data_IF_272203812906
#
_entry.id   IF_272203812906
#
_cell.length_a   1.000
_cell.length_b   1.000
_cell.length_c   1.000
_cell.angle_alpha   90.00
_cell.angle_beta   90.00
_cell.angle_gamma   90.00
#
_symmetry.space_group_name_H-M   'P 1'
#
loop_
_entity.id
_entity.type
_entity.pdbx_description
1 polymer ?
#
# COMPACT_ATOMS: atom_id res chain seq x y z
N UNK A 1 18.55 -17.28 -3.88
CA UNK A 1 19.93 -17.59 -3.31
C UNK A 1 20.77 -17.23 -4.21
N UNK A 2 20.66 -16.85 -5.57
CA UNK A 2 21.29 -15.66 -6.66
C UNK A 2 21.52 -14.54 -6.20
N UNK A 3 20.29 -14.18 -5.87
CA UNK A 3 20.11 -12.42 -5.44
C UNK A 3 20.97 -12.06 -4.62
N UNK A 4 21.42 -13.26 -2.99
CA UNK A 4 21.99 -13.21 -2.43
C UNK A 4 23.56 -13.07 -2.35
N UNK A 5 23.76 -14.21 -3.46
CA UNK A 5 25.12 -14.86 -3.82
C UNK A 5 25.91 -12.99 -4.91
N UNK A 6 24.91 -12.60 -5.46
CA UNK A 6 25.31 -11.48 -6.60
C UNK A 6 25.35 -10.24 -5.02
N UNK A 7 24.59 -10.17 -3.99
CA UNK A 7 24.88 -9.49 -3.03
C UNK A 7 26.19 -9.35 -2.35
N UNK A 8 26.76 -10.53 -1.86
CA UNK A 8 27.82 -10.83 -1.27
C UNK A 8 29.20 -11.16 -2.00
N UNK A 9 28.90 -10.96 -3.25
CA UNK A 9 30.19 -10.55 -4.26
C UNK A 9 29.88 -9.47 -4.20
N UNK A 10 28.93 -8.56 -4.55
CA UNK A 10 28.50 -6.90 -4.23
C UNK A 10 29.31 -6.36 -3.65
N UNK A 11 29.30 -7.06 -2.13
CA UNK A 11 30.04 -6.34 -0.87
C UNK A 11 31.33 -6.60 -0.80
N UNK A 12 31.90 -7.41 -1.45
CA UNK A 12 33.11 -7.81 -1.52
C UNK A 12 34.40 -7.30 -2.38
N UNK A 13 33.56 -6.21 -3.29
CA UNK A 13 34.04 -5.71 -4.57
C UNK A 13 33.80 -4.55 -4.05
N UNK A 14 32.80 -3.65 -3.99
CA UNK A 14 32.81 -2.02 -3.46
C UNK A 14 32.96 -1.78 -2.08
N UNK A 15 33.42 -3.00 -1.04
CA UNK A 15 33.43 -2.62 0.56
C UNK A 15 32.39 -2.62 1.43
N UNK A 16 32.13 -3.08 2.42
CA UNK A 16 31.29 -3.14 3.40
C UNK A 16 30.60 -1.63 4.00
N UNK A 17 31.45 -0.50 3.71
CA UNK A 17 30.76 0.63 3.88
C UNK A 17 29.91 1.07 2.72
N UNK A 18 30.23 0.89 1.47
CA UNK A 18 28.98 1.03 0.48
C UNK A 18 27.90 -0.31 0.25
N UNK A 19 28.30 -1.33 0.98
CA UNK A 19 27.58 -1.83 0.64
C UNK A 19 27.72 -3.37 1.81
N UNK A 20 27.03 -3.43 2.85
CA UNK A 20 27.39 -4.04 3.99
C UNK A 20 27.10 -5.46 3.18
N UNK A 21 27.69 -6.44 3.95
CA UNK A 21 27.76 -7.85 4.12
C UNK A 21 26.04 -8.72 4.63
N UNK A 22 25.50 -9.52 3.65
CA UNK A 22 23.88 -9.87 3.53
C UNK A 22 24.24 -10.40 5.14
N UNK A 23 25.02 -10.80 5.47
CA UNK A 23 25.20 -11.93 6.96
C UNK A 23 25.08 -10.68 7.90
N UNK A 24 25.73 -9.26 8.06
CA UNK A 24 25.96 -8.51 8.44
C UNK A 24 24.16 -7.39 8.89
N UNK A 25 23.54 -7.38 8.04
CA UNK A 25 22.48 -6.69 7.33
C UNK A 25 20.98 -7.60 8.14
N UNK A 26 21.37 -9.33 7.69
CA UNK A 26 20.52 -9.72 8.35
C UNK A 26 20.37 -9.92 10.20
N UNK A 27 21.75 -9.61 10.53
CA UNK A 27 21.95 -9.76 12.09
C UNK A 27 21.34 -8.08 12.94
N UNK A 28 21.98 -7.32 12.28
CA UNK A 28 20.96 -5.34 12.73
C UNK A 28 19.70 -5.67 12.25
N UNK A 29 18.83 -6.40 11.17
CA UNK A 29 17.72 -6.59 10.99
C UNK A 29 16.89 -6.90 12.64
N UNK A 30 17.55 -8.34 12.58
CA UNK A 30 17.13 -9.30 13.95
C UNK A 30 17.32 -8.03 15.18
N UNK A 31 18.40 -7.70 15.69
CA UNK A 31 18.53 -6.62 16.99
C UNK A 31 17.96 -5.19 16.48
N UNK A 32 16.88 -4.87 15.65
CA UNK A 32 16.66 -3.81 15.38
C UNK A 32 14.40 -4.24 15.81
N UNK A 33 14.37 -5.90 15.30
CA UNK A 33 13.19 -6.19 16.18
C UNK A 33 13.29 -6.84 17.18
N UNK A 34 14.55 -6.90 17.82
CA UNK A 34 14.45 -7.28 19.14
C UNK A 34 14.12 -5.42 20.06
N UNK A 35 14.71 -4.32 19.60
CA UNK A 35 14.37 -3.02 20.01
C UNK A 35 13.00 -2.43 19.36
N UNK A 36 12.16 -3.21 19.42
CA UNK A 36 11.13 -2.88 18.30
C UNK A 36 10.81 -1.74 18.73
N UNK A 37 10.34 -1.35 19.97
CA UNK A 37 9.75 0.41 20.72
C UNK A 37 10.97 1.15 20.61
N UNK A 38 12.39 1.27 21.10
CA UNK A 38 12.98 1.78 20.40
C UNK A 38 13.53 2.37 19.13
N UNK A 39 13.49 1.64 18.06
CA UNK A 39 12.92 1.42 16.77
C UNK A 39 11.92 1.97 15.93
N UNK A 40 10.64 2.74 17.11
CA UNK A 40 9.75 3.10 16.53
C UNK A 40 8.80 2.07 15.21
N UNK A 41 9.11 1.23 15.59
CA UNK A 41 8.22 -0.02 14.37
C UNK A 41 6.76 0.31 14.69
N UNK A 42 6.64 0.33 15.97
CA UNK A 42 5.06 0.32 16.22
C UNK A 42 4.73 1.96 15.75
N UNK A 43 5.44 3.29 15.48
CA UNK A 43 4.31 4.30 15.22
C UNK A 43 3.92 3.83 13.61
N UNK A 44 5.02 3.29 12.24
CA UNK A 44 5.17 3.13 11.43
C UNK A 44 3.87 2.85 10.55
N UNK A 45 3.90 1.33 11.64
CA UNK A 45 2.38 0.37 11.70
C UNK A 45 1.16 0.61 11.97
N UNK A 46 1.12 1.55 12.96
CA UNK A 46 0.18 2.61 13.10
C UNK A 46 -0.19 3.53 12.21
N UNK A 47 0.52 4.31 11.86
CA UNK A 47 -0.08 4.78 10.25
C UNK A 47 0.08 4.50 9.36
N UNK A 48 0.71 3.04 9.08
CA UNK A 48 0.21 2.35 8.24
C UNK A 48 -1.16 1.72 7.89
N UNK A 49 -0.96 1.24 8.66
CA UNK A 49 -2.97 0.46 9.02
C UNK A 49 -3.99 1.50 9.20
N UNK A 50 -4.17 2.69 9.76
CA UNK A 50 -4.94 3.92 9.97
C UNK A 50 -5.26 4.43 8.29
N UNK A 51 -3.60 4.79 7.83
CA UNK A 51 -4.00 5.76 6.57
C UNK A 51 -3.93 4.41 5.18
N UNK A 52 -4.09 3.70 5.40
CA UNK A 52 -4.04 2.49 4.12
C UNK A 52 -5.79 1.85 4.36
N UNK A 53 -6.16 2.04 5.68
CA UNK A 53 -7.54 1.19 6.03
C UNK A 53 -8.66 2.48 5.61
N UNK A 54 -8.25 4.20 6.19
CA UNK A 54 -8.68 5.02 5.56
C UNK A 54 -8.63 5.55 3.85
N UNK A 55 -7.68 4.91 3.73
CA UNK A 55 -7.31 5.18 1.65
C UNK A 55 -8.25 4.11 0.84
N UNK A 56 -8.38 3.04 1.51
CA UNK A 56 -9.01 1.83 1.08
C UNK A 56 -10.79 2.39 0.88
N UNK A 57 -10.97 2.57 2.12
CA UNK A 57 -12.74 2.58 2.54
C UNK A 57 -13.19 4.00 1.64
N UNK A 58 -12.20 4.84 1.55
CA UNK A 58 -12.48 6.36 0.94
C UNK A 58 -13.14 5.89 -0.53
N UNK A 59 -11.60 5.16 -1.06
CA UNK A 59 -10.94 4.72 -2.72
C UNK A 59 -12.10 4.02 -3.27
N UNK A 60 -12.66 2.65 -2.35
CA UNK A 60 -13.18 1.69 -2.60
C UNK A 60 -14.64 2.43 -2.78
N UNK A 61 -15.12 2.84 -1.69
CA UNK A 61 -16.63 3.51 -1.58
C UNK A 61 -16.87 4.54 -2.66
N UNK A 62 -15.82 5.59 -2.62
CA UNK A 62 -16.24 6.76 -4.16
C UNK A 62 -15.93 5.54 -5.37
N UNK A 63 -15.09 4.83 -5.81
CA UNK A 63 -14.80 4.06 -7.17
C UNK A 63 -15.95 3.32 -7.20
N UNK A 64 -16.85 2.62 -6.58
CA UNK A 64 -18.06 2.01 -6.42
C UNK A 64 -19.46 2.96 -7.03
N UNK A 65 -19.31 4.32 -6.30
CA UNK A 65 -20.04 4.97 -6.91
C UNK A 65 -19.99 5.67 -8.20
N UNK A 66 -18.80 6.32 -8.41
CA UNK A 66 -18.14 6.08 -9.71
C UNK A 66 -18.34 5.27 -10.84
N UNK A 67 -18.02 3.86 -10.79
CA UNK A 67 -18.48 2.76 -11.59
C UNK A 67 -20.35 2.31 -11.60
N UNK A 68 -21.16 2.90 -11.02
CA UNK A 68 -22.40 2.78 -10.45
C UNK A 68 -22.72 3.53 -11.76
N UNK A 69 -22.40 5.39 -10.99
CA UNK A 69 -22.91 6.22 -11.94
C UNK A 69 -22.29 7.04 -12.69
N UNK A 70 -22.93 7.12 -14.40
CA UNK A 70 -22.17 7.89 -15.27
C UNK A 70 -20.97 9.32 -14.97
N UNK A 71 -22.04 10.36 -14.63
CA UNK A 71 -22.26 11.20 -14.03
C UNK A 71 -21.20 11.61 -13.16
N UNK A 72 -20.99 10.81 -11.84
CA UNK A 72 -20.23 10.42 -10.88
C UNK A 72 -19.22 10.44 -11.38
N UNK A 73 -18.69 8.89 -12.36
CA UNK A 73 -17.42 8.78 -13.32
C UNK A 73 -16.70 10.13 -13.80
N UNK A 74 -17.87 10.30 -14.43
CA UNK A 74 -17.48 12.02 -15.51
C UNK A 74 -16.57 12.86 -14.44
N UNK A 75 -17.11 13.20 -13.25
CA UNK A 75 -17.05 14.08 -12.41
C UNK A 75 -15.48 13.59 -11.75
N UNK A 76 -15.16 12.50 -11.18
CA UNK A 76 -14.42 11.94 -10.36
C UNK A 76 -12.93 11.36 -11.15
N UNK A 77 -13.56 11.16 -12.10
CA UNK A 77 -12.19 10.45 -12.86
C UNK A 77 -11.06 11.85 -13.58
N UNK A 78 -10.88 12.77 -13.47
CA UNK A 78 -9.81 13.60 -14.19
C UNK A 78 -9.19 14.24 -12.65
N UNK A 79 -9.74 14.20 -11.30
CA UNK A 79 -9.53 14.42 -10.62
C UNK A 79 -8.94 13.17 -10.00
N UNK A 80 -9.03 11.72 -10.00
CA UNK A 80 -8.16 10.85 -10.03
C UNK A 80 -7.07 11.00 -11.12
N UNK A 81 -6.98 11.18 -12.37
CA UNK A 81 -6.15 11.07 -12.85
C UNK A 81 -5.04 11.87 -12.63
N UNK A 82 -5.15 13.26 -12.13
CA UNK A 82 -4.47 14.11 -11.73
C UNK A 82 -3.40 14.02 -10.60
N UNK A 83 -3.89 13.08 -9.67
CA UNK A 83 -3.57 12.45 -8.60
C UNK A 83 -2.35 11.28 -9.13
N UNK A 84 -2.98 10.65 -9.86
CA UNK A 84 -2.49 9.37 -10.28
C UNK A 84 -0.94 9.94 -10.83
N UNK A 85 -1.30 10.74 -11.85
CA UNK A 85 -0.18 11.42 -12.72
C UNK A 85 0.67 12.16 -11.68
N UNK A 86 0.80 12.76 -10.74
CA UNK A 86 1.79 13.50 -10.02
C UNK A 86 2.94 12.40 -8.75
N UNK A 87 4.08 12.99 -9.22
CA UNK A 87 5.01 11.97 -8.66
C UNK A 87 4.83 12.18 -6.78
N UNK A 88 4.65 11.34 -6.41
CA UNK A 88 4.55 11.10 -4.88
C UNK A 88 5.23 11.94 -4.00
N UNK A 89 6.55 12.03 -4.50
CA UNK A 89 7.29 13.38 -3.59
C UNK A 89 6.66 14.58 -3.52
N UNK A 90 6.22 15.23 -4.61
CA UNK A 90 5.32 16.45 -4.46
C UNK A 90 3.76 16.42 -3.22
N UNK A 91 3.64 15.08 -3.18
CA UNK A 91 2.32 15.16 -2.26
C UNK A 91 3.05 15.06 -1.06
N UNK A 92 4.23 14.29 -0.69
CA UNK A 92 4.81 14.85 0.71
C UNK A 92 5.16 16.21 1.07
N UNK A 93 5.37 16.68 -0.15
CA UNK A 93 6.17 18.31 0.50
C UNK A 93 5.42 19.02 0.66
N UNK A 94 3.63 19.19 -0.21
CA UNK A 94 2.57 19.75 0.03
C UNK A 94 1.80 19.47 1.28
N UNK A 95 2.15 18.00 1.34
CA UNK A 95 1.75 17.77 3.19
C UNK A 95 2.36 18.45 4.40
N UNK A 96 3.36 18.61 3.93
CA UNK A 96 4.59 19.12 5.20
C UNK A 96 4.23 20.53 5.10
N UNK A 97 3.88 21.57 3.70
CA UNK A 97 3.70 22.79 3.87
C UNK A 97 2.23 22.70 4.44
N UNK A 98 1.51 22.16 4.45
CA UNK A 98 -0.20 22.50 4.79
C UNK A 98 -0.11 21.75 6.49
N UNK A 99 0.57 20.72 6.95
CA UNK A 99 -0.13 20.20 7.91
C UNK A 99 1.49 20.16 8.85
N UNK A 100 2.35 20.49 8.58
CA UNK A 100 3.40 20.69 8.82
C UNK A 100 4.24 19.07 9.23
N UNK A 101 5.47 18.69 10.09
CA UNK A 101 5.95 17.64 10.31
C UNK A 101 4.75 16.71 11.02
N UNK A 102 5.03 15.41 11.42
CA UNK A 102 4.17 14.22 12.25
C UNK A 102 3.68 14.06 11.45
N UNK A 103 2.22 13.26 12.73
CA UNK A 103 1.17 12.49 11.89
C UNK A 103 -0.12 12.87 10.79
N UNK A 104 -0.09 14.08 10.75
CA UNK A 104 -0.89 14.65 10.19
C UNK A 104 -0.80 14.50 7.90
N UNK A 105 0.64 14.91 8.18
CA UNK A 105 1.63 14.98 6.94
C UNK A 105 1.18 13.63 6.47
N UNK A 106 2.02 12.52 7.14
CA UNK A 106 2.15 11.44 7.02
C UNK A 106 0.71 10.68 6.47
N UNK A 107 0.06 10.65 7.35
CA UNK A 107 -1.83 10.08 6.91
C UNK A 107 -2.34 10.90 5.57
N UNK A 108 -2.01 11.79 5.28
CA UNK A 108 -2.80 12.91 4.44
C UNK A 108 -2.01 12.02 3.14
N UNK A 109 -0.68 11.98 3.00
CA UNK A 109 0.13 11.93 1.80
C UNK A 109 -0.41 10.39 1.61
N UNK A 110 -0.74 9.03 2.62
CA UNK A 110 -1.08 7.74 2.42
C UNK A 110 -2.39 7.94 1.97
N UNK A 111 -3.46 8.73 2.27
CA UNK A 111 -4.79 8.77 1.78
C UNK A 111 -4.93 9.29 0.30
N UNK A 112 -4.04 10.58 0.21
CA UNK A 112 -4.12 10.93 -1.17
C UNK A 112 -3.31 9.95 -2.46
N UNK A 113 -2.30 9.20 -2.22
CA UNK A 113 -1.47 8.55 -2.86
C UNK A 113 -2.11 6.95 -3.18
N UNK A 114 -3.07 6.31 -1.98
CA UNK A 114 -3.50 4.96 -2.14
C UNK A 114 -5.02 4.98 -2.30
N UNK A 115 -5.32 6.18 -2.19
CA UNK A 115 -7.10 5.87 -1.85
C UNK A 115 -7.28 6.28 -3.83
N UNK A 116 -6.54 7.10 -4.71
CA UNK A 116 -6.65 7.00 -6.24
C UNK A 116 -6.87 5.38 -6.94
N UNK A 117 -6.16 4.65 -5.90
CA UNK A 117 -5.41 3.40 -6.83
C UNK A 117 -6.37 2.02 -6.24
N UNK A 118 -7.19 2.61 -5.12
CA UNK A 118 -8.51 1.46 -4.82
C UNK A 118 -9.68 2.02 -5.47
N UNK A 119 -9.82 3.09 -5.59
CA UNK A 119 -10.88 4.09 -6.75
C UNK A 119 -11.04 3.35 -7.93
N UNK A 120 -9.55 3.51 -8.70
CA UNK A 120 -9.52 2.63 -10.08
C UNK A 120 -9.97 1.59 -9.81
N UNK A 121 -9.80 0.31 -8.85
CA UNK A 121 -9.53 -0.62 -8.82
C UNK A 121 -11.12 -0.90 -9.27
N UNK A 122 -11.86 -0.23 -8.21
CA UNK A 122 -13.21 -0.37 -7.68
C UNK A 122 -14.31 0.08 -8.67
N UNK A 123 -14.34 0.65 -9.33
CA UNK A 123 -14.67 1.92 -10.13
C UNK A 123 -14.70 0.63 -11.78
N UNK A 124 -13.34 0.43 -11.87
CA UNK A 124 -12.99 -0.60 -13.28
C UNK A 124 -14.02 -1.93 -12.77
N UNK A 125 -14.26 -2.33 -11.69
CA UNK A 125 -14.95 -3.68 -11.20
C UNK A 125 -16.50 -3.60 -11.29
N UNK A 126 -16.68 -2.43 -10.62
CA UNK A 126 -18.35 -1.86 -10.72
C UNK A 126 -18.83 -1.47 -12.07
N UNK A 127 -18.12 -1.20 -13.02
CA UNK A 127 -18.40 -0.84 -14.77
C UNK A 127 -18.11 -1.83 -15.43
N UNK A 128 -17.61 -2.87 -14.96
CA UNK A 128 -17.23 -4.38 -16.05
C UNK A 128 -18.26 -5.58 -15.47
N UNK A 129 -19.65 -5.10 -14.48
CA UNK A 129 -20.65 -5.67 -14.79
C UNK A 129 -21.06 -5.72 -15.61
N UNK A 130 -21.67 -7.20 -15.65
CA UNK A 130 -22.18 -8.01 -17.08
C UNK A 130 -23.85 -7.17 -16.75
N UNK A 131 -23.98 -6.80 -18.02
CA UNK A 131 -25.69 -6.01 -18.23
C UNK A 131 -26.92 -7.35 -18.25
N UNK A 132 -26.44 -8.17 -18.73
CA UNK A 132 -27.24 -8.90 -19.20
C UNK A 132 -27.57 -10.17 -18.21
N UNK A 133 -26.74 -10.08 -17.32
CA UNK A 133 -26.82 -11.20 -15.72
C UNK A 133 -27.72 -9.65 -14.68
N UNK A 134 -27.51 -8.73 -15.07
CA UNK A 134 -28.80 -7.71 -14.48
C UNK A 134 -30.10 -7.63 -14.69
N UNK A 135 -30.28 -7.84 -15.89
CA UNK A 135 -31.50 -7.37 -17.17
C UNK A 135 -31.94 -8.94 -16.60
N UNK A 136 -31.54 -9.88 -16.48
CA UNK A 136 -32.05 -11.26 -16.11
C UNK A 136 -32.63 -11.54 -14.41
N UNK A 137 -31.78 -10.21 -13.16
CA UNK A 137 -32.01 -10.47 -11.93
C UNK A 137 -33.43 -9.36 -12.07
N UNK A 138 -33.96 -8.47 -13.07
CA UNK A 138 -34.29 -7.51 -13.27
C UNK A 138 -35.59 -8.41 -13.96
N UNK A 139 -35.54 -9.87 -15.13
CA UNK A 139 -36.56 -10.16 -15.08
C UNK A 139 -37.22 -11.28 -14.19
N UNK A 140 -36.35 -11.95 -13.30
CA UNK A 140 -36.95 -12.52 -12.31
C UNK A 140 -37.51 -11.49 -11.49
N UNK A 141 -37.52 -10.67 -11.11
CA UNK A 141 -37.92 -9.39 -10.22
C UNK A 141 -37.57 -9.60 -8.88
N UNK A 142 -35.86 -10.20 -8.86
CA UNK A 142 -34.92 -10.33 -7.61
C UNK A 142 -35.11 -9.05 -7.27
N UNK A 143 -35.19 -8.61 -5.92
CA UNK A 143 -35.28 -7.08 -5.02
C UNK A 143 -33.85 -6.79 -4.94
N UNK A 144 -33.67 -5.75 -5.10
CA UNK A 144 -32.40 -5.09 -4.90
C UNK A 144 -31.13 -5.65 -3.93
N UNK A 145 -31.62 -5.89 -3.38
CA UNK A 145 -30.75 -6.88 -2.17
C UNK A 145 -30.18 -8.25 -2.16
N UNK A 146 -31.04 -9.08 -3.58
CA UNK A 146 -30.94 -10.52 -3.56
C UNK A 146 -29.67 -9.58 -5.23
N UNK A 147 -29.50 -8.67 -5.70
CA UNK A 147 -28.86 -8.47 -6.88
C UNK A 147 -27.77 -7.85 -6.36
N UNK A 148 -27.52 -7.36 -4.87
CA UNK A 148 -26.45 -6.88 -4.12
C UNK A 148 -25.83 -8.12 -3.69
N UNK A 149 -26.13 -9.18 -3.32
CA UNK A 149 -25.20 -10.01 -2.37
C UNK A 149 -25.38 -11.16 -3.79
N UNK A 150 -25.75 -11.70 -4.96
CA UNK A 150 -25.30 -12.66 -5.53
C UNK A 150 -25.04 -12.51 -7.05
N UNK A 151 -25.11 -10.65 -7.43
CA UNK A 151 -24.21 -10.16 -8.39
C UNK A 151 -23.08 -9.21 -8.13
N UNK A 152 -23.54 -8.70 -7.24
CA UNK A 152 -22.54 -7.60 -7.31
C UNK A 152 -21.12 -8.05 -6.39
N UNK A 153 -21.64 -8.63 -4.69
CA UNK A 153 -20.71 -8.86 -4.23
C UNK A 153 -19.67 -10.47 -4.92
N UNK A 154 -20.15 -11.01 -4.99
CA UNK A 154 -19.27 -11.91 -5.92
C UNK A 154 -18.28 -11.50 -6.88
N UNK A 155 -18.68 -10.58 -7.80
CA UNK A 155 -17.92 -9.79 -8.90
C UNK A 155 -17.34 -8.79 -8.32
N UNK A 156 -18.04 -7.94 -7.58
CA UNK A 156 -16.41 -7.16 -6.94
C UNK A 156 -15.30 -7.44 -5.89
N UNK A 157 -15.78 -8.92 -5.80
CA UNK A 157 -14.72 -9.78 -4.53
C UNK A 157 -12.97 -9.81 -4.79
N UNK A 158 -13.38 -10.13 -6.49
CA UNK A 158 -11.73 -10.06 -6.68
C UNK A 158 -11.27 -8.97 -7.01
N UNK A 159 -11.95 -7.40 -7.28
CA UNK A 159 -11.11 -6.04 -7.77
C UNK A 159 -10.78 -6.09 -6.24
N UNK A 160 -11.79 -6.33 -5.18
CA UNK A 160 -10.98 -5.81 -3.66
C UNK A 160 -10.60 -6.32 -3.10
N UNK A 161 -10.12 -7.59 -3.28
CA UNK A 161 -8.75 -8.26 -2.50
C UNK A 161 -7.60 -7.76 -3.59
N UNK A 162 -7.68 -7.83 -5.05
CA UNK A 162 -6.77 -7.17 -5.39
C UNK A 162 -5.89 -5.86 -4.97
N UNK A 163 -7.28 -5.07 -5.11
CA UNK A 163 -7.01 -3.60 -4.52
C UNK A 163 -6.43 -3.70 -2.88
N UNK A 164 -6.43 -4.93 -1.74
CA UNK A 164 -6.21 -4.51 -0.60
C UNK A 164 -4.61 -4.76 -0.52
N UNK A 165 -4.39 -5.43 -1.74
CA UNK A 165 -2.97 -6.12 -1.86
C UNK A 165 -1.70 -5.10 -2.53
N UNK A 166 -2.30 -4.34 -3.57
CA UNK A 166 -1.82 -3.16 -3.80
C UNK A 166 -1.68 -2.03 -3.14
N UNK A 167 -2.83 -1.57 -2.55
CA UNK A 167 -2.65 -0.48 -1.10
C UNK A 167 -2.36 -0.71 0.10
N UNK A 168 -1.47 -1.95 0.59
CA UNK A 168 -0.63 -2.46 1.49
C UNK A 168 0.45 -1.95 0.96
N UNK A 169 1.02 -2.99 -0.21
CA UNK A 169 1.99 -2.86 -0.85
C UNK A 169 2.59 -1.35 -1.11
N UNK A 170 1.78 -0.53 -1.94
CA UNK A 170 2.03 0.59 -1.77
C UNK A 170 1.80 1.50 -0.70
N UNK A 171 1.04 1.55 0.35
CA UNK A 171 1.02 1.97 1.08
C UNK A 171 2.12 2.35 2.12
N UNK A 172 2.85 1.33 2.71
CA UNK A 172 3.90 1.05 3.07
C UNK A 172 5.19 1.93 2.57
N UNK A 173 5.46 1.76 1.41
CA UNK A 173 6.49 2.35 0.67
C UNK A 173 6.25 4.04 1.01
N UNK A 174 4.81 4.70 0.97
CA UNK A 174 4.55 5.86 0.83
C UNK A 174 4.37 6.55 2.54
N UNK A 175 4.47 5.91 3.57
CA UNK A 175 4.98 6.00 4.48
C UNK A 175 5.99 5.82 5.18
N UNK A 176 6.91 4.73 4.48
CA UNK A 176 8.26 5.39 4.88
C UNK A 176 9.42 6.27 4.08
N UNK A 177 8.36 6.87 2.68
CA UNK A 177 9.01 7.91 1.89
C UNK A 177 8.20 9.09 3.00
N UNK A 178 7.01 9.24 3.68
CA UNK A 178 6.52 10.20 4.06
C UNK A 178 7.31 10.31 5.60
N UNK A 179 7.78 9.83 6.07
CA UNK A 179 8.63 9.35 7.66
C UNK A 179 9.83 10.03 7.31
N UNK A 180 10.54 9.51 6.18
CA UNK A 180 11.85 9.87 5.71
C UNK A 180 12.07 11.66 5.90
N UNK A 181 11.32 11.59 4.80
CA UNK A 181 11.25 13.30 4.83
C UNK A 181 10.22 14.42 5.57
N UNK A 182 9.17 13.92 6.47
CA UNK A 182 8.19 14.82 6.98
C UNK A 182 7.97 14.22 8.63
N UNK A 183 9.03 13.49 8.83
CA UNK A 183 8.31 12.78 10.45
C UNK A 183 10.31 13.14 11.04
N UNK A 184 9.73 13.36 12.58
CA UNK A 184 11.04 12.67 13.13
C UNK A 184 10.86 11.53 14.32
N UNK A 185 9.64 11.03 14.15
CA UNK A 185 9.20 8.86 14.52
C UNK A 185 9.12 8.50 13.64
N UNK A 186 9.29 7.32 13.81
CA UNK A 186 8.73 6.02 12.67
C UNK A 186 10.09 5.51 11.70
N UNK A 187 10.14 4.36 11.40
CA UNK A 187 11.01 3.89 10.64
C UNK A 187 11.54 4.50 9.30
N UNK A 188 10.75 5.54 9.04
CA UNK A 188 11.19 6.80 8.05
C UNK A 188 12.66 7.59 8.35
N UNK A 189 12.20 7.70 9.54
CA UNK A 189 13.06 9.23 10.49
C UNK A 189 13.99 8.44 10.95
N UNK A 190 13.63 7.16 11.37
CA UNK A 190 15.27 6.29 11.92
C UNK A 190 16.52 6.15 10.91
N UNK A 191 15.34 5.68 9.25
CA UNK A 191 16.76 5.52 8.27
C UNK A 191 17.03 7.05 7.61
N UNK A 192 16.28 7.85 8.05
CA UNK A 192 16.91 9.00 7.86
C UNK A 192 18.54 9.78 8.76
N UNK A 193 18.09 9.16 10.32
CA UNK A 193 18.91 9.44 11.19
C UNK A 193 20.73 8.35 10.75
N UNK A 194 19.89 7.41 10.39
CA UNK A 194 21.15 6.17 10.59
C UNK A 194 21.90 7.01 9.01
N UNK A 195 20.72 7.49 7.86
CA UNK A 195 21.94 8.40 6.73
C UNK A 195 22.72 9.14 7.35
N UNK A 196 22.27 9.46 8.02
CA UNK A 196 22.93 11.06 8.45
C UNK A 196 24.19 10.94 9.10
N UNK A 197 24.12 9.28 9.99
CA UNK A 197 25.23 8.82 10.97
C UNK A 197 26.19 8.42 9.79
N UNK A 198 25.61 8.10 8.05
CA UNK A 198 26.77 7.09 7.93
C UNK A 198 26.46 5.50 7.86
N UNK A 199 25.49 5.01 9.11
CA UNK A 199 25.07 3.61 9.37
C UNK A 199 24.34 2.66 8.30
N UNK A 200 25.44 2.14 7.20
CA UNK A 200 24.74 2.12 5.53
C UNK A 200 24.21 0.26 5.85
N UNK A 201 24.56 -0.03 7.26
CA UNK A 201 24.19 -1.39 8.00
C UNK A 201 22.65 -1.17 8.30
N UNK A 202 22.75 -0.31 9.29
CA UNK A 202 20.95 0.09 10.05
C UNK A 202 20.17 0.32 8.89
N UNK A 203 20.58 1.42 7.57
CA UNK A 203 19.98 1.84 6.58
C UNK A 203 18.88 0.26 5.54
N UNK A 204 20.21 -0.39 5.11
CA UNK A 204 19.71 -1.54 4.52
C UNK A 204 19.15 -2.55 5.66
N UNK A 205 19.71 -2.70 7.02
CA UNK A 205 18.52 -3.37 7.74
C UNK A 205 17.19 -3.16 7.74
N UNK A 206 16.74 -1.94 7.99
CA UNK A 206 15.47 -1.35 7.36
C UNK A 206 14.99 -1.62 5.95
N UNK A 207 15.48 -1.37 5.22
CA UNK A 207 14.60 -1.54 3.89
C UNK A 207 14.54 -3.23 3.84
N UNK A 208 15.42 -4.31 4.37
CA UNK A 208 14.90 -5.63 4.16
C UNK A 208 14.10 -5.93 5.38
N UNK A 209 13.43 -5.13 6.49
CA UNK A 209 13.00 -5.52 7.22
C UNK A 209 11.53 -5.04 6.55
N UNK A 210 11.22 -4.28 5.83
CA UNK A 210 10.04 -3.47 5.19
C UNK A 210 9.52 -4.34 3.90
N UNK A 211 10.77 -5.31 2.44
CA UNK A 211 10.23 -5.90 2.35
C UNK A 211 10.00 -7.24 2.61
N UNK A 212 11.06 -7.38 3.98
CA UNK A 212 9.78 -9.08 4.47
C UNK A 212 8.29 -8.64 5.05
N UNK A 213 8.31 -7.53 5.43
CA UNK A 213 7.34 -7.35 6.27
C UNK A 213 6.11 -7.20 4.74
N UNK A 214 6.50 -6.51 3.77
CA UNK A 214 4.87 -6.57 2.44
C UNK A 214 5.11 -8.06 2.46
N UNK A 215 6.58 -8.83 1.95
CA UNK A 215 6.09 -10.12 1.37
C UNK A 215 4.90 -10.84 2.28
N UNK A 216 5.66 -10.95 3.61
CA UNK A 216 4.93 -11.46 4.47
C UNK A 216 3.15 -11.18 4.32
N UNK A 217 2.72 -9.96 4.70
CA UNK A 217 1.78 -9.54 4.50
C UNK A 217 1.25 -10.53 3.14
N UNK A 218 1.60 -10.17 1.97
CA UNK A 218 1.34 -10.75 0.44
C UNK A 218 1.08 -12.01 0.46
N UNK A 219 1.47 -12.87 1.22
CA UNK A 219 1.56 -14.56 1.02
C UNK A 219 0.92 -14.92 2.37
N UNK A 220 0.76 -14.23 3.76
CA UNK A 220 -0.16 -14.50 4.72
C UNK A 220 -1.63 -14.21 4.63
N UNK A 221 -1.81 -12.92 3.93
CA UNK A 221 -3.16 -12.48 4.15
C UNK A 221 -3.68 -12.28 2.57
N UNK A 222 -3.01 -11.62 1.67
CA UNK A 222 -3.36 -11.58 -0.15
C UNK A 222 -3.61 -12.94 -0.55
N UNK A 223 -2.50 -13.73 -0.78
CA UNK A 223 -2.74 -14.88 -1.29
C UNK A 223 -4.19 -16.21 -1.05
N UNK A 224 -4.03 -15.82 0.37
CA UNK A 224 -4.97 -17.16 1.36
C UNK A 224 -6.58 -16.47 0.88
N UNK A 225 -6.50 -15.31 1.17
CA UNK A 225 -7.83 -14.44 0.33
C UNK A 225 -8.35 -14.47 -1.04
N UNK A 226 -7.17 -14.78 -1.91
CA UNK A 226 -7.35 -14.99 -3.30
C UNK A 226 -7.51 -16.37 -3.64
N UNK A 227 -6.72 -17.21 -3.10
CA UNK A 227 -7.71 -19.06 -3.06
C UNK A 227 -8.99 -18.85 -2.20
N UNK A 228 -9.26 -18.31 -1.21
CA UNK A 228 -10.76 -18.67 -0.41
C UNK A 228 -11.90 -17.65 -1.77
N UNK A 229 -11.64 -16.89 -1.70
CA UNK A 229 -12.58 -16.35 -2.52
C UNK A 229 -12.30 -15.88 -4.02
N UNK A 230 -11.69 -16.44 -4.43
CA UNK A 230 -11.50 -16.39 -6.04
C UNK A 230 -11.26 -18.09 -6.70
N UNK A 231 -11.65 -18.99 -6.19
CA UNK A 231 -11.58 -20.50 -6.79
C UNK A 231 -11.43 -20.87 -8.17
N UNK A 232 -12.29 -19.83 -8.76
CA UNK A 232 -12.28 -20.19 -10.20
C UNK A 232 -10.95 -19.46 -10.88
N UNK A 233 -10.38 -18.79 -10.49
CA UNK A 233 -8.97 -18.57 -11.13
C UNK A 233 -7.57 -18.89 -11.11
N UNK A 234 -8.06 -20.19 -11.23
CA UNK A 234 -6.84 -21.57 -11.16
C UNK A 234 -7.02 -21.99 -12.20
#
# INVERSE_FOLDING_TARGET
>A
MVVVALWAWGSAVFGEFMLPAPVEVFQKSLDLLQHFQENEIGISLWRSVVGISVALAAGLAAGLVAGSFKTAMALLKPVITILLAMPPIIWVVMALFWFGFGNPSVLFTIIVLVAPLTFASAAVGMSSVNKQHEELFDAYKLGRLKKIRYLYIPHLTGYVISSIGVAVAMGVKVVIMAELLGASEGVGARIADARAMLETSTVMAYVVLVIVFVSLFEYLITKPLEILFMPWRR
#
